data_IF_242997315573
#
_entry.id   IF_242997315573
#
_cell.length_a   1.000
_cell.length_b   1.000
_cell.length_c   1.000
_cell.angle_alpha   90.00
_cell.angle_beta   90.00
_cell.angle_gamma   90.00
#
_symmetry.space_group_name_H-M   'P 1'
#
loop_
_entity.id
_entity.type
_entity.pdbx_description
1 polymer ?
#
# COMPACT_ATOMS: atom_id res chain seq x y z
N UNK A 1 -13.20 -19.40 -0.56
CA UNK A 1 -13.03 -19.05 -1.10
C UNK A 1 -13.46 -19.29 -2.69
N UNK A 2 -13.80 -18.90 -3.00
CA UNK A 2 -15.04 -18.83 -4.62
C UNK A 2 -14.27 -18.13 -5.74
N UNK A 3 -13.98 -19.78 -6.54
CA UNK A 3 -13.60 -19.28 -7.84
C UNK A 3 -14.58 -19.49 -8.93
N UNK A 4 -14.22 -18.01 -9.52
CA UNK A 4 -15.81 -17.52 -10.41
C UNK A 4 -15.51 -18.23 -11.91
N UNK A 5 -15.73 -19.05 -12.40
CA UNK A 5 -15.59 -19.79 -13.38
C UNK A 5 -17.10 -19.91 -14.06
N UNK A 6 -17.24 -18.84 -14.92
CA UNK A 6 -18.28 -18.69 -16.25
C UNK A 6 -17.66 -17.62 -16.88
N UNK A 7 -16.57 -18.22 -18.10
CA UNK A 7 -16.44 -17.26 -18.87
C UNK A 7 -16.79 -17.80 -19.85
N UNK A 8 -17.68 -17.31 -20.62
CA UNK A 8 -18.45 -17.80 -22.24
C UNK A 8 -17.44 -17.32 -23.04
N UNK A 9 -16.51 -18.75 -23.81
CA UNK A 9 -15.56 -18.73 -24.54
C UNK A 9 -15.84 -18.28 -25.59
N UNK A 10 -15.73 -17.44 -26.14
CA UNK A 10 -15.87 -16.94 -28.00
C UNK A 10 -14.75 -17.83 -28.33
N UNK A 11 -15.20 -18.02 -29.55
CA UNK A 11 -14.12 -19.68 -30.06
C UNK A 11 -12.78 -19.40 -30.57
N UNK A 12 -12.77 -18.33 -29.93
CA UNK A 12 -11.03 -17.95 -30.23
C UNK A 12 -10.32 -17.55 -29.49
N UNK A 13 -9.83 -17.67 -28.06
CA UNK A 13 -8.82 -17.73 -27.27
C UNK A 13 -8.54 -19.01 -26.87
N UNK A 14 -6.89 -19.31 -27.48
CA UNK A 14 -6.17 -20.12 -27.26
C UNK A 14 -5.56 -20.30 -26.00
N UNK A 15 -5.73 -19.49 -24.55
CA UNK A 15 -5.48 -19.47 -23.68
C UNK A 15 -6.66 -20.13 -22.59
N UNK A 16 -6.61 -21.33 -21.55
CA UNK A 16 -7.33 -21.67 -21.01
C UNK A 16 -7.07 -21.20 -20.19
N UNK A 17 -8.73 -21.15 -19.05
CA UNK A 17 -8.91 -20.72 -17.90
C UNK A 17 -7.17 -20.98 -16.50
N UNK A 18 -6.79 -21.77 -17.17
CA UNK A 18 -5.44 -22.31 -15.53
C UNK A 18 -4.38 -21.83 -16.55
N UNK A 19 -3.89 -21.45 -17.56
CA UNK A 19 -3.01 -20.09 -18.34
C UNK A 19 -3.07 -18.67 -17.82
N UNK A 20 -4.22 -18.38 -17.81
CA UNK A 20 -4.46 -17.03 -17.13
C UNK A 20 -3.97 -16.79 -15.38
N UNK A 21 -4.48 -17.67 -14.71
CA UNK A 21 -4.16 -17.75 -13.66
C UNK A 21 -2.94 -18.04 -13.11
N UNK A 22 -1.88 -18.98 -13.97
CA UNK A 22 -0.44 -18.93 -14.17
C UNK A 22 0.25 -17.68 -14.57
N UNK A 23 -0.24 -16.83 -15.30
CA UNK A 23 0.38 -15.95 -15.90
C UNK A 23 -0.02 -14.72 -14.73
N UNK A 24 -1.11 -14.85 -13.97
CA UNK A 24 -1.16 -13.30 -13.22
C UNK A 24 -0.37 -13.99 -12.15
N UNK A 25 -0.59 -15.18 -11.48
CA UNK A 25 0.87 -15.59 -10.51
C UNK A 25 2.12 -14.90 -10.54
N UNK A 26 2.49 -15.26 -12.14
CA UNK A 26 3.87 -14.87 -12.57
C UNK A 26 4.03 -13.51 -12.64
N UNK A 27 3.20 -12.86 -12.80
CA UNK A 27 3.28 -11.46 -13.29
C UNK A 27 3.02 -10.81 -11.81
N UNK A 28 2.13 -11.26 -10.70
CA UNK A 28 2.39 -10.58 -9.33
C UNK A 28 3.08 -10.95 -8.70
N UNK A 29 4.37 -12.15 -9.06
CA UNK A 29 5.30 -12.32 -8.40
C UNK A 29 6.58 -11.60 -9.27
N UNK A 30 6.65 -11.14 -10.15
CA UNK A 30 7.76 -10.31 -10.97
C UNK A 30 7.06 -8.65 -10.54
N UNK A 31 6.16 -8.44 -10.44
CA UNK A 31 5.87 -6.90 -9.36
C UNK A 31 6.25 -6.78 -8.14
N UNK A 32 6.00 -7.84 -7.30
CA UNK A 32 6.31 -8.12 -5.97
C UNK A 32 8.27 -7.90 -6.00
N UNK A 33 8.48 -8.43 -6.85
CA UNK A 33 10.09 -8.57 -6.71
C UNK A 33 10.80 -7.51 -7.10
N UNK A 34 9.93 -6.81 -8.44
CA UNK A 34 10.64 -5.44 -8.78
C UNK A 34 10.41 -4.28 -7.41
N UNK A 35 9.30 -4.44 -6.93
CA UNK A 35 8.76 -3.53 -5.92
C UNK A 35 10.09 -3.81 -4.72
N UNK A 36 10.07 -4.79 -4.09
CA UNK A 36 10.81 -5.07 -2.89
C UNK A 36 12.92 -4.71 -3.44
N UNK A 37 12.78 -5.04 -4.91
CA UNK A 37 14.31 -4.44 -5.43
C UNK A 37 14.52 -2.96 -5.77
N UNK A 38 13.35 -2.44 -5.69
CA UNK A 38 13.43 -0.73 -6.01
C UNK A 38 13.23 -0.11 -4.58
N UNK A 39 13.68 1.80 -5.05
CA UNK A 39 13.36 2.54 -3.79
C UNK A 39 11.98 3.04 -3.84
N UNK A 40 11.21 1.97 -3.91
CA UNK A 40 9.16 2.79 -3.87
C UNK A 40 9.17 2.84 -2.21
N UNK A 41 9.35 1.23 -1.97
CA UNK A 41 9.54 1.37 -0.30
C UNK A 41 9.66 2.23 0.14
N UNK A 42 11.04 2.54 0.27
CA UNK A 42 11.85 3.65 1.19
C UNK A 42 11.24 5.10 0.92
N UNK A 43 11.28 5.20 -0.62
CA UNK A 43 9.96 6.49 -0.59
C UNK A 43 9.19 6.27 -0.24
N UNK A 44 7.79 5.82 -0.34
CA UNK A 44 6.62 5.86 0.09
C UNK A 44 6.46 6.18 1.81
N UNK A 45 7.85 5.30 2.52
CA UNK A 45 7.56 5.59 3.72
C UNK A 45 8.20 7.00 4.64
N UNK A 46 9.53 7.77 3.25
CA UNK A 46 9.65 8.85 3.29
C UNK A 46 8.49 10.29 3.12
N UNK A 47 7.75 9.65 1.67
CA UNK A 47 6.70 10.37 1.70
C UNK A 47 5.45 10.94 2.43
N UNK A 48 5.36 9.33 3.52
CA UNK A 48 4.26 9.57 3.93
C UNK A 48 4.76 10.17 5.44
N UNK A 49 6.10 10.23 6.11
CA UNK A 49 6.34 10.98 7.19
C UNK A 49 6.34 12.37 6.89
N UNK A 50 6.97 12.67 5.55
CA UNK A 50 6.80 13.91 5.14
C UNK A 50 5.34 14.67 4.92
N UNK A 51 4.11 13.79 4.62
CA UNK A 51 2.77 14.31 4.59
C UNK A 51 2.21 14.43 5.70
N UNK A 52 2.59 13.18 6.72
CA UNK A 52 2.12 13.32 8.15
C UNK A 52 2.68 14.80 8.62
N UNK A 53 4.16 15.33 8.83
CA UNK A 53 4.75 16.30 9.42
C UNK A 53 3.56 17.69 8.82
N UNK A 54 3.45 18.15 7.48
CA UNK A 54 2.51 18.67 6.67
C UNK A 54 1.10 18.57 7.98
N UNK A 55 0.46 17.49 8.05
CA UNK A 55 -1.00 17.43 8.52
C UNK A 55 -0.56 17.39 10.22
N UNK A 56 0.40 17.57 10.45
CA UNK A 56 0.82 17.97 11.97
C UNK A 56 0.63 19.19 12.44
N UNK A 57 1.90 19.97 11.43
CA UNK A 57 1.63 21.46 11.24
C UNK A 57 0.48 22.14 11.00
N UNK A 58 0.05 21.51 10.40
CA UNK A 58 -1.40 22.28 10.16
C UNK A 58 -2.32 22.42 10.84
N UNK A 59 -2.72 21.13 12.03
CA UNK A 59 -3.39 20.72 12.72
C UNK A 59 -3.33 21.60 13.83
N UNK A 60 -1.92 22.03 14.21
CA UNK A 60 -1.38 22.65 15.08
C UNK A 60 -1.93 24.34 14.90
N UNK A 61 -1.29 24.74 13.80
CA UNK A 61 -2.11 26.26 13.27
C UNK A 61 -3.21 26.39 13.50
N UNK A 62 -4.15 25.65 13.22
CA UNK A 62 -6.03 25.04 13.58
C UNK A 62 -6.35 25.39 15.28
N UNK A 63 -5.30 25.04 15.86
CA UNK A 63 -5.48 24.37 17.66
C UNK A 63 -6.18 23.24 17.51
N UNK A 64 -5.89 22.23 17.04
CA UNK A 64 -6.40 20.90 17.35
C UNK A 64 -5.10 20.03 17.50
N UNK A 65 -5.63 19.10 18.94
CA UNK A 65 -4.54 18.16 19.11
C UNK A 65 -4.49 16.79 17.99
N UNK A 66 -3.53 16.25 17.50
CA UNK A 66 -3.41 15.27 17.27
C UNK A 66 -2.73 13.73 18.06
N UNK A 67 -3.95 12.92 18.24
CA UNK A 67 -3.74 11.93 18.92
C UNK A 67 -3.74 10.68 18.19
N UNK A 68 -2.98 9.56 18.31
CA UNK A 68 -2.81 8.29 18.06
C UNK A 68 -2.56 7.37 18.95
N UNK A 69 -3.82 6.41 19.03
CA UNK A 69 -4.20 5.31 19.73
C UNK A 69 -3.83 5.78 21.14
N UNK A 70 -4.63 6.65 21.57
CA UNK A 70 -4.73 7.56 22.98
C UNK A 70 -3.53 8.17 23.49
N UNK A 71 -2.47 8.12 22.26
CA UNK A 71 -0.92 9.22 22.89
C UNK A 71 -1.18 10.77 22.18
N UNK A 72 -1.27 11.33 22.53
CA UNK A 72 -0.99 13.04 22.11
C UNK A 72 0.24 12.81 21.65
N UNK A 73 0.48 13.52 20.68
CA UNK A 73 1.26 13.89 19.61
C UNK A 73 1.84 15.43 19.65
N UNK A 74 2.91 15.72 20.34
CA UNK A 74 3.06 17.37 20.52
C UNK A 74 4.30 17.20 19.68
N UNK A 75 5.07 16.54 19.26
CA UNK A 75 6.40 16.85 18.13
C UNK A 75 6.71 15.71 17.16
N UNK A 76 7.25 16.21 16.47
CA UNK A 76 7.48 15.89 15.01
C UNK A 76 8.30 14.57 15.42
N UNK A 77 9.38 14.55 16.11
CA UNK A 77 9.81 12.83 16.98
C UNK A 77 9.03 12.10 17.01
N UNK A 78 7.55 12.32 17.32
CA UNK A 78 6.35 11.20 17.90
C UNK A 78 5.80 10.63 17.04
N UNK A 79 5.53 11.50 15.48
CA UNK A 79 5.51 10.61 14.47
C UNK A 79 6.67 9.62 13.93
N UNK A 80 7.52 9.13 14.65
CA UNK A 80 8.24 8.42 13.94
C UNK A 80 8.03 6.88 15.02
N UNK A 81 7.23 7.12 15.75
CA UNK A 81 6.56 5.96 16.10
C UNK A 81 6.58 4.47 15.39
N UNK A 82 6.59 3.74 16.05
CA UNK A 82 6.93 2.71 15.10
C UNK A 82 5.41 2.16 15.18
N UNK A 83 4.72 2.21 13.63
CA UNK A 83 3.32 1.73 13.36
C UNK A 83 3.38 0.29 13.99
N UNK A 84 2.23 -0.17 14.34
CA UNK A 84 2.00 -1.20 15.16
C UNK A 84 1.42 -2.03 14.17
N UNK A 85 2.34 -3.27 13.60
CA UNK A 85 2.40 -4.14 12.75
C UNK A 85 1.04 -5.03 12.55
#
# INVERSE_FOLDING_TARGET
KVQYYNIEESSFNPFTAEDHNKINKRVTDLISRKIEQSSLRSNAQNRLLTELSKIFILTHTMGWKLEYTDIPIEKESDLALPLKK
#
